data_IF_748848734326
#
_entry.id   IF_748848734326
#
_cell.length_a   1.000
_cell.length_b   1.000
_cell.length_c   1.000
_cell.angle_alpha   90.00
_cell.angle_beta   90.00
_cell.angle_gamma   90.00
#
_symmetry.space_group_name_H-M   'P 1'
#
loop_
_entity.id
_entity.type
_entity.pdbx_description
1 polymer ?
2 polymer ?
3 polymer ?
4 non-polymer ?
5 non-polymer ?
6 water ?
#
# COMPACT_ATOMS: atom_id res chain seq x y z
N UNK A 1 -13.69 15.97 -6.80
CA UNK A 1 -12.79 14.83 -6.72
C UNK A 1 -11.40 15.24 -6.27
N UNK A 2 -11.11 15.02 -4.98
CA UNK A 2 -9.83 15.40 -4.37
C UNK A 2 -8.68 14.49 -4.81
N UNK A 3 -7.46 14.96 -4.58
CA UNK A 3 -6.26 14.18 -4.87
C UNK A 3 -5.28 14.37 -3.74
N UNK A 4 -4.33 13.45 -3.61
CA UNK A 4 -3.39 13.50 -2.51
C UNK A 4 -1.97 13.22 -2.96
N UNK A 5 -1.02 13.78 -2.23
CA UNK A 5 0.37 13.40 -2.39
C UNK A 5 0.80 12.87 -1.05
N UNK A 6 1.27 11.61 -1.00
CA UNK A 6 1.71 10.99 0.24
C UNK A 6 3.11 10.36 0.09
N UNK A 7 3.93 10.53 1.12
CA UNK A 7 5.18 9.78 1.24
C UNK A 7 5.12 8.85 2.46
N UNK A 8 5.50 7.60 2.21
CA UNK A 8 5.62 6.62 3.27
C UNK A 8 7.11 6.42 3.54
N UNK A 9 7.50 6.70 4.77
CA UNK A 9 8.92 6.72 5.12
C UNK A 9 9.18 5.76 6.24
N UNK A 10 10.22 4.95 6.09
CA UNK A 10 10.53 3.93 7.08
C UNK A 10 12.02 3.82 7.30
N UNK A 11 12.43 3.74 8.56
CA UNK A 11 13.80 3.45 8.90
C UNK A 11 13.85 2.30 9.86
N UNK A 12 14.63 1.27 9.54
CA UNK A 12 14.61 0.03 10.31
C UNK A 12 16.04 -0.36 10.70
N UNK A 13 16.34 -0.46 11.99
CA UNK A 13 17.72 -0.79 12.37
C UNK A 13 17.97 -2.30 12.26
N UNK A 14 19.23 -2.70 12.25
CA UNK A 14 19.56 -4.10 12.12
C UNK A 14 20.93 -4.40 12.72
N UNK A 15 20.97 -4.46 14.05
CA UNK A 15 22.23 -4.65 14.80
C UNK A 15 22.96 -5.88 14.30
N UNK A 16 24.26 -5.76 14.13
CA UNK A 16 25.06 -6.86 13.64
C UNK A 16 25.14 -6.89 12.12
N UNK A 17 24.29 -6.13 11.45
CA UNK A 17 24.27 -6.19 9.98
C UNK A 17 24.55 -4.89 9.23
N UNK A 18 25.09 -3.89 9.90
CA UNK A 18 25.39 -2.63 9.25
C UNK A 18 24.35 -1.54 9.52
N UNK A 19 24.30 -0.56 8.64
CA UNK A 19 23.40 0.60 8.77
C UNK A 19 21.93 0.23 8.64
N UNK A 20 21.06 1.03 9.25
CA UNK A 20 19.61 0.80 9.14
C UNK A 20 19.18 0.78 7.69
N UNK A 21 18.13 0.04 7.37
CA UNK A 21 17.57 0.21 6.05
C UNK A 21 16.69 1.45 6.08
N UNK A 22 16.71 2.20 4.98
CA UNK A 22 15.93 3.44 4.89
C UNK A 22 15.23 3.51 3.55
N UNK A 23 13.94 3.85 3.57
CA UNK A 23 13.06 3.80 2.41
C UNK A 23 12.04 4.93 2.44
N UNK A 24 11.88 5.58 1.29
CA UNK A 24 10.81 6.57 1.08
C UNK A 24 10.04 6.12 -0.15
N UNK A 25 8.72 6.08 -0.04
CA UNK A 25 7.88 5.71 -1.20
C UNK A 25 6.77 6.74 -1.35
N UNK A 26 6.68 7.31 -2.54
CA UNK A 26 5.71 8.35 -2.80
C UNK A 26 4.58 7.93 -3.71
N UNK A 27 3.39 8.43 -3.40
CA UNK A 27 2.18 8.12 -4.15
C UNK A 27 1.44 9.41 -4.55
N UNK A 28 0.90 9.43 -5.76
CA UNK A 28 -0.15 10.40 -6.07
C UNK A 28 -1.45 9.61 -6.13
N UNK A 29 -2.40 9.94 -5.26
CA UNK A 29 -3.57 9.09 -5.11
C UNK A 29 -3.13 7.66 -4.74
N UNK A 30 -3.65 6.63 -5.42
CA UNK A 30 -3.30 5.24 -5.11
C UNK A 30 -2.19 4.70 -6.01
N UNK A 31 -1.48 5.58 -6.70
CA UNK A 31 -0.45 5.17 -7.67
C UNK A 31 0.97 5.47 -7.18
N UNK A 32 1.80 4.44 -7.06
CA UNK A 32 3.21 4.67 -6.72
C UNK A 32 3.91 5.48 -7.83
N UNK A 33 4.66 6.52 -7.50
CA UNK A 33 5.30 7.31 -8.56
C UNK A 33 6.81 7.58 -8.36
N UNK A 34 7.28 7.50 -7.11
CA UNK A 34 8.72 7.56 -6.82
C UNK A 34 9.13 6.66 -5.65
N UNK A 35 10.41 6.31 -5.61
CA UNK A 35 10.90 5.44 -4.55
C UNK A 35 12.39 5.64 -4.29
N UNK A 36 12.78 5.63 -3.02
CA UNK A 36 14.19 5.61 -2.64
C UNK A 36 14.43 4.49 -1.64
N UNK A 37 15.49 3.71 -1.89
CA UNK A 37 15.78 2.53 -1.07
C UNK A 37 17.28 2.45 -0.82
N UNK A 38 17.69 2.58 0.44
CA UNK A 38 19.09 2.56 0.81
C UNK A 38 19.81 1.24 0.47
N UNK A 39 19.06 0.17 0.30
CA UNK A 39 19.67 -1.12 0.00
C UNK A 39 19.96 -1.35 -1.49
N UNK A 40 19.39 -0.50 -2.36
CA UNK A 40 19.65 -0.61 -3.78
C UNK A 40 21.15 -0.59 -4.07
N UNK A 41 21.56 -1.24 -5.17
CA UNK A 41 22.95 -1.26 -5.59
C UNK A 41 23.49 0.15 -5.64
N UNK A 42 22.71 1.01 -6.27
CA UNK A 42 23.01 2.43 -6.35
C UNK A 42 21.85 3.25 -5.77
N UNK A 43 21.95 3.60 -4.49
CA UNK A 43 20.80 4.23 -3.80
C UNK A 43 20.47 5.60 -4.37
N UNK A 44 19.31 5.76 -4.99
CA UNK A 44 18.92 7.07 -5.53
C UNK A 44 17.41 7.14 -5.66
N UNK A 45 16.86 8.35 -5.73
CA UNK A 45 15.45 8.48 -6.06
C UNK A 45 15.17 8.02 -7.49
N UNK A 46 14.14 7.19 -7.66
CA UNK A 46 13.80 6.68 -9.00
C UNK A 46 12.33 6.83 -9.34
N UNK A 47 12.04 7.08 -10.63
CA UNK A 47 10.65 7.12 -11.12
C UNK A 47 10.00 5.76 -11.03
N UNK A 48 8.71 5.72 -10.72
CA UNK A 48 7.98 4.46 -10.61
C UNK A 48 6.75 4.52 -11.51
N UNK A 49 6.55 5.68 -12.14
CA UNK A 49 5.46 5.89 -13.07
C UNK A 49 6.08 6.43 -14.34
N UNK A 50 5.55 6.00 -15.48
CA UNK A 50 6.12 6.41 -16.75
C UNK A 50 6.12 7.93 -16.99
N UNK A 51 5.07 8.63 -16.54
CA UNK A 51 4.97 10.06 -16.78
C UNK A 51 6.00 10.89 -16.00
N UNK A 52 6.68 10.27 -15.04
CA UNK A 52 7.68 10.98 -14.26
C UNK A 52 8.94 11.18 -15.10
N UNK A 53 8.94 10.54 -16.25
CA UNK A 53 9.90 10.77 -17.31
C UNK A 53 10.00 12.27 -17.67
N UNK A 54 8.91 12.99 -17.45
CA UNK A 54 8.89 14.43 -17.66
C UNK A 54 9.81 15.27 -16.74
N UNK A 55 10.35 14.69 -15.66
CA UNK A 55 11.30 15.44 -14.81
C UNK A 55 12.74 15.25 -15.27
N UNK A 56 13.50 16.34 -15.29
CA UNK A 56 14.90 16.32 -15.69
C UNK A 56 15.85 15.90 -14.58
N UNK A 57 17.14 15.68 -14.93
CA UNK A 57 18.07 15.12 -13.93
C UNK A 57 18.22 16.02 -12.68
N UNK A 58 18.00 17.32 -12.82
CA UNK A 58 18.11 18.22 -11.66
C UNK A 58 17.08 17.91 -10.57
N UNK A 59 15.92 17.38 -10.97
CA UNK A 59 14.93 16.90 -10.03
C UNK A 59 15.41 15.67 -9.28
N UNK A 60 15.87 14.68 -10.02
CA UNK A 60 16.34 13.42 -9.45
C UNK A 60 17.52 13.67 -8.50
N UNK A 61 18.36 14.64 -8.85
CA UNK A 61 19.53 14.95 -8.04
C UNK A 61 19.10 15.60 -6.74
N UNK A 62 18.22 16.59 -6.84
CA UNK A 62 17.70 17.32 -5.70
C UNK A 62 17.04 16.37 -4.70
N UNK A 63 16.15 15.53 -5.22
CA UNK A 63 15.40 14.60 -4.36
C UNK A 63 16.32 13.58 -3.70
N UNK A 64 17.27 13.06 -4.48
CA UNK A 64 18.22 12.07 -3.98
C UNK A 64 19.02 12.64 -2.83
N UNK A 65 19.48 13.87 -2.98
CA UNK A 65 20.26 14.52 -1.92
C UNK A 65 19.40 14.72 -0.67
N UNK A 66 18.15 15.14 -0.85
CA UNK A 66 17.23 15.26 0.28
C UNK A 66 17.09 13.92 0.95
N UNK A 67 16.90 12.88 0.16
CA UNK A 67 16.68 11.56 0.71
C UNK A 67 17.90 11.10 1.49
N UNK A 68 19.09 11.45 0.99
CA UNK A 68 20.32 11.05 1.68
C UNK A 68 20.46 11.80 3.00
N UNK A 69 19.94 13.03 3.06
CA UNK A 69 19.96 13.78 4.31
C UNK A 69 18.94 13.21 5.28
N UNK A 70 17.78 12.84 4.77
CA UNK A 70 16.76 12.21 5.57
C UNK A 70 17.29 10.90 6.18
N UNK A 71 18.00 10.12 5.38
CA UNK A 71 18.58 8.86 5.86
C UNK A 71 19.44 9.12 7.09
N UNK A 72 20.33 10.11 6.97
CA UNK A 72 21.21 10.46 8.07
C UNK A 72 20.44 10.93 9.31
N UNK A 73 19.39 11.71 9.09
CA UNK A 73 18.62 12.22 10.22
C UNK A 73 17.89 11.08 10.93
N UNK A 74 17.41 10.10 10.17
CA UNK A 74 16.71 8.97 10.80
C UNK A 74 17.65 7.98 11.52
N UNK A 75 18.83 7.75 10.99
CA UNK A 75 19.87 7.04 11.74
C UNK A 75 20.08 7.67 13.12
N UNK A 76 20.11 9.00 13.16
CA UNK A 76 20.29 9.73 14.42
C UNK A 76 19.11 9.51 15.34
N UNK A 77 17.89 9.60 14.79
CA UNK A 77 16.67 9.35 15.52
C UNK A 77 16.64 7.96 16.17
N UNK A 78 17.03 6.94 15.40
CA UNK A 78 16.99 5.58 15.91
C UNK A 78 17.83 5.51 17.18
N UNK A 79 19.01 6.13 17.12
CA UNK A 79 19.90 6.15 18.26
C UNK A 79 19.30 6.93 19.43
N UNK A 80 18.68 8.07 19.13
CA UNK A 80 18.11 8.93 20.14
C UNK A 80 17.00 8.22 20.90
N UNK A 81 16.12 7.55 20.17
CA UNK A 81 14.98 6.90 20.79
C UNK A 81 15.45 5.67 21.55
N UNK A 82 16.46 5.00 21.03
CA UNK A 82 17.02 3.85 21.71
C UNK A 82 17.40 4.22 23.14
N UNK A 83 18.04 5.38 23.27
CA UNK A 83 18.43 5.88 24.58
C UNK A 83 17.25 6.30 25.44
N UNK A 84 16.41 7.18 24.88
CA UNK A 84 15.27 7.71 25.62
C UNK A 84 14.42 6.58 26.17
N UNK A 85 14.24 5.50 25.41
CA UNK A 85 13.47 4.34 25.87
C UNK A 85 14.29 3.34 26.70
N UNK A 86 15.58 3.65 26.89
CA UNK A 86 16.47 2.76 27.63
C UNK A 86 16.41 1.34 27.10
N UNK A 87 16.59 1.19 25.78
CA UNK A 87 16.51 -0.12 25.11
C UNK A 87 17.89 -0.71 24.76
N UNK A 88 17.96 -2.03 24.67
CA UNK A 88 19.20 -2.71 24.34
C UNK A 88 19.73 -2.33 22.96
N UNK A 89 21.04 -2.44 22.79
CA UNK A 89 21.64 -2.11 21.51
C UNK A 89 21.46 -3.29 20.55
N UNK A 90 20.94 -4.39 21.06
CA UNK A 90 20.88 -5.63 20.29
C UNK A 90 19.66 -5.82 19.42
N UNK A 91 18.57 -5.11 19.70
CA UNK A 91 17.32 -5.32 19.00
C UNK A 91 17.09 -4.41 17.79
N UNK A 92 16.28 -4.87 16.84
CA UNK A 92 15.91 -4.05 15.70
C UNK A 92 14.75 -3.15 16.10
N UNK A 93 14.73 -1.91 15.61
CA UNK A 93 13.58 -1.04 15.86
C UNK A 93 13.19 -0.31 14.58
N UNK A 94 11.97 0.25 14.57
CA UNK A 94 11.43 0.88 13.38
C UNK A 94 10.84 2.25 13.64
N UNK A 95 11.20 3.20 12.78
CA UNK A 95 10.50 4.48 12.73
C UNK A 95 9.71 4.58 11.43
N UNK A 96 8.49 5.08 11.53
CA UNK A 96 7.65 5.26 10.36
C UNK A 96 7.09 6.66 10.36
N UNK A 97 6.93 7.20 9.16
CA UNK A 97 6.35 8.52 8.97
C UNK A 97 5.46 8.53 7.74
N UNK A 98 4.31 9.15 7.88
CA UNK A 98 3.51 9.46 6.70
C UNK A 98 3.35 10.97 6.66
N UNK A 99 3.58 11.53 5.48
CA UNK A 99 3.71 12.95 5.26
C UNK A 99 3.07 13.29 3.94
N UNK A 100 2.25 14.34 3.90
CA UNK A 100 1.64 14.71 2.63
C UNK A 100 0.47 15.65 2.74
N UNK A 101 -0.19 15.86 1.61
CA UNK A 101 -1.30 16.79 1.51
C UNK A 101 -2.39 16.31 0.55
N UNK A 102 -3.58 16.85 0.75
CA UNK A 102 -4.73 16.59 -0.10
C UNK A 102 -5.27 17.91 -0.65
N UNK A 103 -5.57 17.97 -1.95
CA UNK A 103 -6.17 19.16 -2.55
C UNK A 103 -7.52 18.86 -3.19
N UNK A 104 -8.37 19.88 -3.28
CA UNK A 104 -9.64 19.72 -3.96
C UNK A 104 -9.47 19.71 -5.47
N UNK A 105 -10.56 19.52 -6.19
CA UNK A 105 -10.53 19.51 -7.65
C UNK A 105 -10.11 20.87 -8.21
N UNK A 106 -10.23 21.91 -7.39
CA UNK A 106 -9.80 23.25 -7.78
C UNK A 106 -8.32 23.52 -7.44
N UNK A 107 -7.62 22.52 -6.93
CA UNK A 107 -6.20 22.64 -6.65
C UNK A 107 -5.86 23.31 -5.33
N UNK A 108 -6.87 23.54 -4.50
CA UNK A 108 -6.69 24.19 -3.21
C UNK A 108 -6.53 23.19 -2.06
N UNK A 109 -5.63 23.50 -1.14
CA UNK A 109 -5.34 22.64 -0.01
C UNK A 109 -6.60 22.33 0.79
N UNK A 110 -6.80 21.05 1.11
CA UNK A 110 -7.88 20.63 1.99
C UNK A 110 -7.29 20.25 3.34
N UNK A 111 -6.21 19.49 3.32
CA UNK A 111 -5.62 19.04 4.56
C UNK A 111 -4.15 18.70 4.38
N UNK A 112 -3.39 18.84 5.46
CA UNK A 112 -2.00 18.45 5.46
C UNK A 112 -1.73 17.62 6.69
N UNK A 113 -0.76 16.71 6.62
CA UNK A 113 -0.51 15.88 7.79
C UNK A 113 0.89 15.35 7.83
N UNK A 114 1.33 15.04 9.04
CA UNK A 114 2.61 14.36 9.21
C UNK A 114 2.59 13.64 10.53
N UNK A 115 2.68 12.31 10.47
CA UNK A 115 2.47 11.51 11.67
C UNK A 115 3.62 10.50 11.81
N UNK A 116 4.20 10.42 13.00
CA UNK A 116 5.32 9.50 13.27
C UNK A 116 4.90 8.38 14.19
N UNK A 117 5.52 7.21 13.98
CA UNK A 117 5.41 6.10 14.91
C UNK A 117 6.79 5.50 15.21
N UNK A 118 6.90 4.87 16.37
CA UNK A 118 8.08 4.12 16.75
C UNK A 118 7.66 2.71 17.14
N UNK A 119 8.31 1.71 16.55
CA UNK A 119 7.95 0.33 16.80
C UNK A 119 6.44 0.10 16.65
N UNK A 120 5.85 0.82 15.69
CA UNK A 120 4.48 0.61 15.28
C UNK A 120 3.42 1.23 16.18
N UNK A 121 3.83 2.15 17.04
CA UNK A 121 2.88 2.89 17.87
C UNK A 121 3.03 4.40 17.67
N UNK A 122 1.90 5.10 17.63
CA UNK A 122 1.92 6.56 17.62
C UNK A 122 3.05 7.14 18.47
N UNK A 123 3.80 8.08 17.89
CA UNK A 123 4.88 8.76 18.61
C UNK A 123 4.58 10.26 18.70
N UNK A 124 4.54 10.94 17.56
CA UNK A 124 4.14 12.35 17.52
C UNK A 124 3.36 12.68 16.24
N UNK A 125 2.48 13.67 16.31
CA UNK A 125 1.74 14.05 15.12
C UNK A 125 1.48 15.56 15.05
N UNK A 126 1.50 16.10 13.84
CA UNK A 126 1.08 17.48 13.64
C UNK A 126 -0.45 17.57 13.73
N UNK A 127 -0.98 18.51 14.51
CA UNK A 127 -2.44 18.65 14.61
C UNK A 127 -3.03 19.28 13.36
N UNK A 128 -4.37 19.33 13.30
CA UNK A 128 -5.05 19.82 12.09
C UNK A 128 -4.80 21.30 11.85
N UNK A 129 -4.53 22.03 12.93
CA UNK A 129 -4.25 23.46 12.84
C UNK A 129 -2.92 23.75 12.14
N UNK A 130 -2.11 22.72 11.91
CA UNK A 130 -0.76 22.85 11.35
C UNK A 130 0.16 23.75 12.18
N UNK A 131 -0.09 23.84 13.47
CA UNK A 131 0.67 24.75 14.33
C UNK A 131 1.15 24.07 15.60
N UNK A 132 0.47 23.01 16.02
CA UNK A 132 0.76 22.40 17.30
C UNK A 132 0.91 20.88 17.17
N UNK A 133 1.64 20.30 18.11
CA UNK A 133 1.94 18.87 18.09
C UNK A 133 1.18 18.15 19.17
N UNK A 134 0.84 16.90 18.90
CA UNK A 134 0.40 16.00 19.95
C UNK A 134 1.42 14.86 20.08
N UNK A 135 2.01 14.76 21.28
CA UNK A 135 2.94 13.69 21.62
C UNK A 135 2.22 12.57 22.37
N UNK A 136 2.61 11.32 22.14
CA UNK A 136 1.87 10.18 22.68
C UNK A 136 2.44 9.54 23.95
N UNK A 137 3.68 9.84 24.26
CA UNK A 137 4.30 9.33 25.48
C UNK A 137 5.35 10.33 25.92
N UNK A 138 6.13 9.98 26.94
CA UNK A 138 7.03 10.96 27.55
C UNK A 138 8.29 11.22 26.73
N UNK A 139 8.69 10.25 25.91
CA UNK A 139 9.83 10.49 25.02
C UNK A 139 9.44 11.48 23.92
N UNK A 140 8.26 11.29 23.32
CA UNK A 140 7.77 12.22 22.32
C UNK A 140 7.63 13.63 22.88
N UNK A 141 7.46 13.77 24.20
CA UNK A 141 7.40 15.11 24.80
C UNK A 141 8.71 15.87 24.62
N UNK A 142 9.82 15.16 24.68
CA UNK A 142 11.12 15.78 24.40
C UNK A 142 11.20 16.29 22.96
N UNK A 143 10.81 15.44 22.01
CA UNK A 143 10.81 15.85 20.61
C UNK A 143 9.89 17.06 20.40
N UNK A 144 8.69 16.98 20.95
CA UNK A 144 7.77 18.11 20.86
C UNK A 144 8.42 19.44 21.32
N UNK A 145 9.17 19.40 22.42
CA UNK A 145 9.78 20.62 22.94
C UNK A 145 10.86 21.14 22.00
N UNK A 146 11.75 20.25 21.58
CA UNK A 146 12.75 20.59 20.56
C UNK A 146 12.10 21.30 19.37
N UNK A 147 11.02 20.73 18.84
CA UNK A 147 10.41 21.26 17.62
C UNK A 147 9.69 22.59 17.85
N UNK A 148 9.09 22.75 19.02
CA UNK A 148 8.55 24.05 19.38
C UNK A 148 9.66 25.09 19.42
N UNK A 149 10.76 24.76 20.09
CA UNK A 149 11.85 25.71 20.26
C UNK A 149 12.51 26.06 18.92
N UNK A 150 12.53 25.12 17.98
CA UNK A 150 13.18 25.39 16.70
C UNK A 150 12.22 25.90 15.63
N UNK A 151 10.97 26.12 15.98
CA UNK A 151 9.99 26.57 15.00
C UNK A 151 9.71 25.56 13.88
N UNK A 152 9.87 24.27 14.17
CA UNK A 152 9.65 23.20 13.18
C UNK A 152 8.25 23.18 12.54
N UNK A 153 7.21 23.44 13.33
CA UNK A 153 5.85 23.40 12.77
C UNK A 153 5.62 24.50 11.72
N UNK A 154 6.19 25.67 11.94
CA UNK A 154 6.08 26.73 10.95
C UNK A 154 6.84 26.33 9.66
N UNK A 155 7.98 25.66 9.82
CA UNK A 155 8.70 25.17 8.67
C UNK A 155 7.89 24.14 7.92
N UNK A 156 7.34 23.19 8.67
CA UNK A 156 6.54 22.14 8.08
C UNK A 156 5.29 22.71 7.42
N UNK A 157 4.65 23.67 8.06
CA UNK A 157 3.41 24.21 7.52
C UNK A 157 3.69 24.90 6.18
N UNK A 158 4.83 25.59 6.08
CA UNK A 158 5.23 26.21 4.83
C UNK A 158 5.43 25.19 3.71
N UNK A 159 5.95 24.01 4.05
CA UNK A 159 6.08 22.95 3.05
C UNK A 159 4.69 22.39 2.67
N UNK A 160 3.88 22.06 3.66
CA UNK A 160 2.57 21.46 3.44
C UNK A 160 1.63 22.38 2.68
N UNK A 161 1.74 23.69 2.93
CA UNK A 161 0.85 24.65 2.26
C UNK A 161 1.45 25.19 0.99
N UNK A 162 2.75 24.99 0.82
CA UNK A 162 3.47 25.58 -0.28
C UNK A 162 3.94 24.48 -1.21
N UNK A 163 5.15 23.99 -0.93
CA UNK A 163 5.81 23.01 -1.78
C UNK A 163 4.92 21.82 -2.11
N UNK A 164 4.34 21.21 -1.07
CA UNK A 164 3.58 19.97 -1.24
C UNK A 164 2.41 20.17 -2.21
N UNK A 165 1.65 21.25 -2.02
CA UNK A 165 0.51 21.55 -2.87
C UNK A 165 0.96 21.83 -4.32
N UNK A 166 2.05 22.56 -4.44
CA UNK A 166 2.52 22.97 -5.76
C UNK A 166 3.05 21.79 -6.57
N UNK A 167 3.87 20.96 -5.96
CA UNK A 167 4.30 19.75 -6.66
C UNK A 167 3.14 18.81 -7.00
N UNK A 168 2.20 18.64 -6.08
CA UNK A 168 1.04 17.80 -6.37
C UNK A 168 0.29 18.30 -7.62
N UNK A 169 0.11 19.61 -7.76
CA UNK A 169 -0.60 20.16 -8.93
C UNK A 169 0.16 19.82 -10.20
N UNK A 170 1.48 19.93 -10.13
CA UNK A 170 2.33 19.64 -11.27
C UNK A 170 2.34 18.15 -11.63
N UNK A 171 2.37 17.27 -10.63
CA UNK A 171 2.30 15.84 -10.89
C UNK A 171 0.95 15.51 -11.57
N UNK A 172 -0.14 16.04 -11.02
CA UNK A 172 -1.47 15.84 -11.61
C UNK A 172 -1.55 16.29 -13.07
N UNK A 173 -0.88 17.40 -13.38
CA UNK A 173 -0.83 17.90 -14.75
C UNK A 173 0.01 17.00 -15.64
N UNK A 174 1.23 16.71 -15.20
CA UNK A 174 2.14 15.90 -15.99
C UNK A 174 1.62 14.47 -16.21
N UNK A 175 1.02 13.87 -15.19
CA UNK A 175 0.50 12.51 -15.32
C UNK A 175 -0.99 12.45 -15.61
N UNK A 176 -1.53 13.56 -16.10
CA UNK A 176 -2.97 13.67 -16.34
C UNK A 176 -3.57 12.43 -16.99
N UNK A 177 -2.94 11.95 -18.05
CA UNK A 177 -3.48 10.82 -18.81
C UNK A 177 -3.63 9.56 -17.97
N UNK A 178 -2.69 9.35 -17.06
CA UNK A 178 -2.70 8.19 -16.20
C UNK A 178 -3.54 8.43 -14.96
N UNK A 179 -3.31 9.57 -14.32
CA UNK A 179 -3.86 9.79 -13.00
C UNK A 179 -5.33 10.14 -13.01
N UNK A 180 -5.79 10.76 -14.11
CA UNK A 180 -7.16 11.23 -14.15
C UNK A 180 -8.09 10.29 -14.92
N UNK A 181 -7.58 9.12 -15.28
CA UNK A 181 -8.33 8.16 -16.06
C UNK A 181 -9.34 7.40 -15.20
N UNK A 182 -10.29 6.77 -15.85
CA UNK A 182 -11.17 5.83 -15.17
C UNK A 182 -11.16 4.51 -15.92
N UNK A 183 -10.85 3.42 -15.20
CA UNK A 183 -11.00 2.07 -15.75
C UNK A 183 -12.17 1.37 -15.09
N UNK A 184 -13.13 0.95 -15.92
CA UNK A 184 -14.36 0.35 -15.44
C UNK A 184 -14.11 -1.08 -15.02
N UNK A 185 -14.70 -1.49 -13.89
CA UNK A 185 -14.57 -2.87 -13.43
C UNK A 185 -15.23 -3.82 -14.39
N UNK A 186 -14.64 -5.01 -14.54
CA UNK A 186 -15.29 -6.09 -15.24
C UNK A 186 -15.55 -7.16 -14.20
N UNK A 187 -16.77 -7.67 -14.16
CA UNK A 187 -17.16 -8.54 -13.05
C UNK A 187 -17.68 -9.91 -13.48
N UNK A 188 -17.53 -10.89 -12.58
CA UNK A 188 -18.06 -12.23 -12.80
C UNK A 188 -18.28 -12.95 -11.46
N UNK A 189 -19.11 -13.98 -11.48
CA UNK A 189 -19.50 -14.68 -10.26
C UNK A 189 -19.08 -16.15 -10.30
N UNK A 190 -18.41 -16.61 -9.25
CA UNK A 190 -18.03 -18.02 -9.14
C UNK A 190 -18.89 -18.75 -8.08
N UNK A 191 -18.92 -20.08 -8.19
CA UNK A 191 -19.81 -20.93 -7.42
C UNK A 191 -19.00 -22.08 -6.83
N UNK A 192 -19.10 -22.25 -5.51
CA UNK A 192 -18.39 -23.35 -4.85
C UNK A 192 -19.31 -24.15 -3.94
N UNK A 193 -19.26 -25.47 -4.07
CA UNK A 193 -20.13 -26.31 -3.25
C UNK A 193 -19.63 -26.32 -1.81
N UNK A 194 -20.53 -26.58 -0.88
CA UNK A 194 -20.19 -26.70 0.54
C UNK A 194 -20.87 -27.92 1.15
N UNK A 195 -20.41 -28.33 2.33
CA UNK A 195 -21.16 -29.31 3.12
C UNK A 195 -22.52 -28.71 3.50
N UNK A 196 -23.50 -29.57 3.72
CA UNK A 196 -24.82 -29.16 4.22
C UNK A 196 -25.68 -28.39 3.22
N UNK A 197 -25.59 -28.75 1.94
CA UNK A 197 -26.50 -28.19 0.93
C UNK A 197 -26.45 -26.67 0.87
N UNK A 198 -25.27 -26.12 1.09
CA UNK A 198 -25.07 -24.69 0.96
C UNK A 198 -23.95 -24.38 -0.03
N UNK A 199 -24.02 -23.20 -0.62
CA UNK A 199 -23.13 -22.82 -1.71
C UNK A 199 -22.40 -21.51 -1.40
N UNK A 200 -21.14 -21.40 -1.81
CA UNK A 200 -20.48 -20.11 -1.81
C UNK A 200 -20.60 -19.42 -3.17
N UNK A 201 -21.13 -18.21 -3.18
CA UNK A 201 -21.15 -17.42 -4.39
C UNK A 201 -20.15 -16.28 -4.21
N UNK A 202 -19.19 -16.16 -5.12
CA UNK A 202 -18.16 -15.12 -4.97
C UNK A 202 -18.20 -14.14 -6.14
N UNK A 203 -18.40 -12.87 -5.82
CA UNK A 203 -18.45 -11.83 -6.86
C UNK A 203 -17.09 -11.15 -7.05
N UNK A 204 -16.52 -11.26 -8.24
CA UNK A 204 -15.23 -10.61 -8.53
C UNK A 204 -15.41 -9.31 -9.30
N UNK A 205 -14.57 -8.31 -8.96
CA UNK A 205 -14.44 -7.11 -9.76
C UNK A 205 -12.96 -6.89 -10.14
N UNK A 206 -12.68 -6.79 -11.44
CA UNK A 206 -11.31 -6.76 -11.93
C UNK A 206 -11.05 -5.56 -12.81
N UNK A 207 -9.78 -5.16 -12.88
CA UNK A 207 -9.30 -4.21 -13.86
C UNK A 207 -9.71 -2.76 -13.67
N UNK A 208 -9.98 -2.34 -12.44
CA UNK A 208 -10.51 -0.97 -12.26
C UNK A 208 -9.51 0.05 -11.69
N UNK A 209 -9.83 1.31 -11.97
CA UNK A 209 -9.10 2.46 -11.46
C UNK A 209 -10.04 3.64 -11.51
N UNK A 210 -10.03 4.49 -10.48
CA UNK A 210 -9.19 4.37 -9.27
C UNK A 210 -9.68 3.29 -8.31
N UNK A 211 -9.09 3.21 -7.12
CA UNK A 211 -9.28 2.05 -6.25
C UNK A 211 -10.63 2.01 -5.52
N UNK A 212 -11.25 3.17 -5.34
CA UNK A 212 -12.51 3.21 -4.60
C UNK A 212 -13.57 2.41 -5.38
N UNK A 213 -14.28 1.53 -4.68
CA UNK A 213 -15.32 0.70 -5.28
C UNK A 213 -16.27 0.17 -4.21
N UNK A 214 -17.47 -0.23 -4.60
CA UNK A 214 -18.39 -0.89 -3.67
C UNK A 214 -19.00 -2.16 -4.27
N UNK A 215 -18.92 -3.27 -3.52
CA UNK A 215 -19.56 -4.52 -3.91
C UNK A 215 -20.59 -4.90 -2.86
N UNK A 216 -21.79 -5.28 -3.30
CA UNK A 216 -22.81 -5.74 -2.37
C UNK A 216 -23.55 -7.00 -2.89
N UNK A 217 -23.96 -7.84 -1.96
CA UNK A 217 -24.85 -8.95 -2.27
C UNK A 217 -26.26 -8.62 -1.79
N UNK A 218 -27.24 -8.81 -2.67
CA UNK A 218 -28.63 -8.60 -2.30
C UNK A 218 -29.43 -9.87 -2.38
N UNK A 219 -30.40 -10.00 -1.49
CA UNK A 219 -31.36 -11.09 -1.54
C UNK A 219 -32.70 -10.63 -2.12
N UNK A 220 -33.47 -9.92 -1.32
CA UNK A 220 -34.76 -9.42 -1.78
C UNK A 220 -34.78 -7.90 -1.71
N UNK A 221 -34.12 -7.25 -2.67
CA UNK A 221 -33.95 -5.82 -2.67
C UNK A 221 -33.27 -5.34 -1.40
N UNK A 222 -32.77 -6.28 -0.60
CA UNK A 222 -32.10 -5.95 0.66
C UNK A 222 -30.64 -6.38 0.64
N UNK A 223 -29.80 -5.63 1.35
CA UNK A 223 -28.37 -5.89 1.33
C UNK A 223 -27.96 -6.84 2.46
N UNK A 224 -27.05 -7.75 2.14
CA UNK A 224 -26.62 -8.75 3.11
C UNK A 224 -25.48 -8.25 3.99
N UNK A 225 -25.71 -8.27 5.29
CA UNK A 225 -24.75 -7.75 6.26
C UNK A 225 -24.05 -8.90 6.96
N UNK A 226 -24.58 -10.10 6.78
CA UNK A 226 -24.07 -11.26 7.47
C UNK A 226 -23.79 -12.42 6.54
N UNK A 227 -22.84 -13.27 6.94
CA UNK A 227 -22.32 -14.35 6.10
C UNK A 227 -21.60 -13.82 4.85
N UNK A 228 -21.46 -12.50 4.76
CA UNK A 228 -20.74 -11.89 3.65
C UNK A 228 -19.27 -11.71 4.00
N UNK A 229 -18.39 -12.30 3.20
CA UNK A 229 -16.95 -12.17 3.42
C UNK A 229 -16.34 -11.35 2.27
N UNK A 230 -15.15 -10.81 2.49
CA UNK A 230 -14.47 -10.07 1.42
C UNK A 230 -12.98 -9.86 1.71
N UNK A 231 -12.29 -9.29 0.72
CA UNK A 231 -10.91 -8.88 0.88
C UNK A 231 -10.84 -7.39 0.69
N UNK A 232 -9.82 -6.78 1.28
CA UNK A 232 -9.51 -5.39 1.02
C UNK A 232 -9.18 -5.25 -0.47
N UNK A 233 -9.63 -4.15 -1.06
CA UNK A 233 -9.25 -3.78 -2.41
C UNK A 233 -7.74 -3.81 -2.56
N UNK A 234 -7.27 -4.44 -3.64
CA UNK A 234 -5.85 -4.72 -3.77
C UNK A 234 -5.33 -4.43 -5.19
N UNK A 235 -4.06 -4.07 -5.29
CA UNK A 235 -3.39 -3.75 -6.56
C UNK A 235 -3.08 -5.04 -7.33
N UNK A 236 -3.19 -4.97 -8.66
CA UNK A 236 -3.12 -6.17 -9.48
C UNK A 236 -1.84 -6.24 -10.30
N UNK A 237 -0.90 -5.33 -9.99
CA UNK A 237 0.43 -5.40 -10.56
C UNK A 237 0.68 -4.55 -11.78
N UNK A 238 -0.37 -3.93 -12.31
CA UNK A 238 -0.25 -3.08 -13.49
C UNK A 238 -0.87 -1.71 -13.25
N UNK A 239 -1.14 -1.38 -11.99
CA UNK A 239 -1.66 -0.07 -11.68
C UNK A 239 -3.18 -0.02 -11.70
N UNK A 240 -3.78 -1.19 -11.86
CA UNK A 240 -5.22 -1.33 -11.65
C UNK A 240 -5.46 -2.09 -10.35
N UNK A 241 -6.73 -2.21 -9.96
CA UNK A 241 -7.09 -2.85 -8.69
C UNK A 241 -8.15 -3.96 -8.86
N UNK A 242 -8.28 -4.84 -7.85
CA UNK A 242 -9.37 -5.83 -7.84
C UNK A 242 -9.96 -6.05 -6.46
N UNK A 243 -11.13 -6.68 -6.42
CA UNK A 243 -11.80 -6.95 -5.17
C UNK A 243 -12.74 -8.15 -5.36
N UNK A 244 -12.98 -8.90 -4.28
CA UNK A 244 -14.10 -9.84 -4.28
C UNK A 244 -14.88 -9.80 -2.97
N UNK A 245 -16.10 -10.31 -3.04
CA UNK A 245 -17.01 -10.39 -1.90
C UNK A 245 -17.89 -11.63 -2.09
N UNK A 246 -18.08 -12.41 -1.03
CA UNK A 246 -18.85 -13.63 -1.15
C UNK A 246 -19.97 -13.74 -0.12
N UNK A 247 -20.93 -14.61 -0.41
CA UNK A 247 -22.00 -14.89 0.53
C UNK A 247 -22.31 -16.39 0.44
N UNK A 248 -22.72 -16.98 1.56
CA UNK A 248 -23.11 -18.38 1.55
C UNK A 248 -24.63 -18.51 1.47
N UNK A 249 -25.13 -19.18 0.43
CA UNK A 249 -26.57 -19.33 0.22
C UNK A 249 -27.04 -20.80 0.22
N UNK A 250 -28.35 -21.01 0.38
CA UNK A 250 -28.91 -22.36 0.25
C UNK A 250 -28.81 -22.87 -1.18
N UNK A 251 -28.29 -24.09 -1.33
CA UNK A 251 -28.25 -24.73 -2.63
C UNK A 251 -29.64 -24.76 -3.24
N UNK A 252 -29.72 -24.48 -4.53
CA UNK A 252 -30.99 -24.44 -5.23
C UNK A 252 -31.64 -23.08 -5.17
N UNK A 253 -31.05 -22.15 -4.43
CA UNK A 253 -31.63 -20.81 -4.27
C UNK A 253 -30.77 -19.71 -4.89
N UNK A 254 -29.80 -20.12 -5.70
CA UNK A 254 -28.77 -19.22 -6.19
C UNK A 254 -29.31 -18.05 -7.00
N UNK A 255 -30.30 -18.31 -7.85
CA UNK A 255 -30.78 -17.29 -8.76
C UNK A 255 -31.43 -16.08 -8.08
N UNK A 256 -31.68 -16.20 -6.78
CA UNK A 256 -32.32 -15.10 -6.04
C UNK A 256 -31.32 -14.13 -5.43
N UNK A 257 -30.04 -14.41 -5.61
CA UNK A 257 -29.02 -13.51 -5.09
C UNK A 257 -28.38 -12.70 -6.21
N UNK A 258 -28.17 -11.41 -5.96
CA UNK A 258 -27.52 -10.57 -6.96
C UNK A 258 -26.36 -9.80 -6.36
N UNK A 259 -25.34 -9.62 -7.19
CA UNK A 259 -24.18 -8.84 -6.81
C UNK A 259 -24.25 -7.47 -7.48
N UNK A 260 -23.98 -6.42 -6.70
CA UNK A 260 -23.97 -5.06 -7.23
C UNK A 260 -22.62 -4.37 -7.12
N UNK A 261 -22.22 -3.74 -8.21
CA UNK A 261 -20.91 -3.11 -8.30
C UNK A 261 -21.05 -1.64 -8.65
N UNK A 262 -20.62 -0.78 -7.72
CA UNK A 262 -20.68 0.66 -7.93
C UNK A 262 -19.28 1.23 -8.12
N UNK A 263 -19.07 1.93 -9.23
CA UNK A 263 -17.76 2.50 -9.48
C UNK A 263 -17.81 3.77 -10.31
N UNK A 264 -16.86 4.66 -10.06
CA UNK A 264 -16.69 5.88 -10.85
C UNK A 264 -16.82 5.61 -12.35
N UNK A 265 -16.34 4.46 -12.80
CA UNK A 265 -16.39 4.11 -14.22
C UNK A 265 -17.64 3.40 -14.70
N UNK A 266 -18.67 3.36 -13.87
CA UNK A 266 -19.92 2.73 -14.25
C UNK A 266 -21.08 3.72 -14.17
N UNK A 267 -21.46 4.30 -15.31
CA UNK A 267 -22.59 5.23 -15.28
C UNK A 267 -23.80 4.58 -14.58
N UNK A 268 -24.08 3.32 -14.89
CA UNK A 268 -25.06 2.52 -14.14
C UNK A 268 -24.33 1.41 -13.40
N UNK A 269 -24.69 1.15 -12.14
CA UNK A 269 -23.98 0.10 -11.40
C UNK A 269 -24.23 -1.25 -12.04
N UNK A 270 -23.29 -2.17 -11.88
CA UNK A 270 -23.47 -3.51 -12.43
C UNK A 270 -24.35 -4.35 -11.54
N UNK A 271 -25.20 -5.16 -12.17
CA UNK A 271 -25.96 -6.19 -11.46
C UNK A 271 -25.60 -7.53 -12.08
N UNK A 272 -25.12 -8.47 -11.26
CA UNK A 272 -24.73 -9.79 -11.75
C UNK A 272 -25.35 -10.90 -10.94
N UNK A 273 -25.43 -12.07 -11.57
CA UNK A 273 -25.99 -13.28 -10.96
C UNK A 273 -25.13 -14.48 -11.34
N UNK A 274 -25.15 -15.52 -10.51
CA UNK A 274 -24.50 -16.79 -10.88
C UNK A 274 -25.10 -17.36 -12.16
N UNK A 275 -24.24 -17.56 -13.17
CA UNK A 275 -24.67 -18.09 -14.46
C UNK A 275 -24.21 -19.53 -14.64
N UNK A 276 -25.10 -20.48 -14.32
CA UNK A 276 -24.80 -21.92 -14.40
C UNK A 276 -24.52 -22.38 -15.83
N UNK B 1 3.46 -6.97 20.26
CA UNK B 1 3.15 -5.96 19.26
C UNK B 1 3.35 -6.54 17.85
N UNK B 2 3.57 -7.84 17.79
CA UNK B 2 3.82 -8.53 16.52
C UNK B 2 2.52 -8.78 15.79
N UNK B 3 2.52 -8.61 14.46
CA UNK B 3 1.34 -8.83 13.65
C UNK B 3 1.65 -9.75 12.49
N UNK B 4 0.80 -10.76 12.30
CA UNK B 4 1.01 -11.84 11.36
C UNK B 4 0.54 -11.47 9.95
N UNK B 5 1.39 -11.67 8.95
CA UNK B 5 1.02 -11.30 7.57
C UNK B 5 -0.18 -12.07 7.05
N UNK B 6 -1.10 -11.35 6.43
CA UNK B 6 -2.14 -11.97 5.63
C UNK B 6 -1.59 -12.13 4.21
N UNK B 7 -1.74 -13.31 3.62
CA UNK B 7 -1.13 -13.54 2.30
C UNK B 7 -2.19 -13.93 1.28
N UNK B 8 -2.18 -13.22 0.16
CA UNK B 8 -3.19 -13.39 -0.87
C UNK B 8 -2.55 -13.53 -2.24
N UNK B 9 -2.95 -14.56 -2.98
CA UNK B 9 -2.39 -14.81 -4.31
C UNK B 9 -3.50 -14.82 -5.36
N UNK B 10 -3.27 -14.11 -6.46
CA UNK B 10 -4.30 -13.93 -7.49
C UNK B 10 -3.65 -13.38 -8.76
N UNK B 11 -4.26 -13.69 -9.91
CA UNK B 11 -3.79 -13.16 -11.19
C UNK B 11 -4.52 -11.88 -11.61
N UNK B 12 -3.88 -11.08 -12.46
CA UNK B 12 -4.48 -9.87 -12.99
C UNK B 12 -5.74 -10.17 -13.81
N UNK B 13 -5.64 -11.11 -14.76
CA UNK B 13 -6.79 -11.56 -15.57
C UNK B 13 -7.27 -12.96 -15.22
N UNK B 14 -8.55 -13.27 -15.53
CA UNK B 14 -9.05 -14.65 -15.41
C UNK B 14 -8.13 -15.57 -16.20
N UNK B 15 -7.58 -16.59 -15.54
CA UNK B 15 -6.52 -17.38 -16.18
C UNK B 15 -6.99 -18.17 -17.41
N UNK B 16 -6.20 -18.11 -18.48
CA UNK B 16 -6.38 -18.93 -19.67
C UNK B 16 -5.06 -19.51 -20.08
N UNK B 17 -5.00 -20.82 -20.23
CA UNK B 17 -3.77 -21.48 -20.63
C UNK B 17 -3.22 -20.83 -21.91
N UNK B 18 -1.93 -20.49 -21.90
CA UNK B 18 -1.29 -19.91 -23.06
C UNK B 18 -1.39 -18.40 -23.21
N UNK B 19 -2.19 -17.74 -22.37
CA UNK B 19 -2.30 -16.28 -22.44
C UNK B 19 -1.53 -15.58 -21.32
N UNK B 20 -0.65 -14.65 -21.70
CA UNK B 20 0.18 -13.86 -20.77
C UNK B 20 -0.69 -13.17 -19.73
N UNK B 21 -0.17 -13.11 -18.51
CA UNK B 21 -0.92 -12.66 -17.35
C UNK B 21 0.07 -12.09 -16.33
N UNK B 22 -0.41 -11.72 -15.16
CA UNK B 22 0.45 -11.28 -14.07
C UNK B 22 -0.02 -11.99 -12.82
N UNK B 23 0.92 -12.57 -12.07
CA UNK B 23 0.61 -13.23 -10.82
C UNK B 23 1.02 -12.29 -9.71
N UNK B 24 0.17 -12.19 -8.70
CA UNK B 24 0.34 -11.26 -7.58
C UNK B 24 0.41 -11.97 -6.26
N UNK B 25 1.28 -11.50 -5.38
CA UNK B 25 1.27 -11.95 -4.00
C UNK B 25 1.27 -10.72 -3.13
N UNK B 26 0.13 -10.46 -2.49
CA UNK B 26 -0.07 -9.27 -1.69
C UNK B 26 0.05 -9.68 -0.25
N UNK B 27 1.00 -9.09 0.46
CA UNK B 27 1.32 -9.46 1.83
C UNK B 27 1.04 -8.29 2.76
N UNK B 28 0.15 -8.46 3.73
CA UNK B 28 -0.43 -7.29 4.36
C UNK B 28 -0.58 -7.38 5.85
N UNK B 29 -0.75 -6.23 6.49
CA UNK B 29 -1.00 -6.15 7.92
C UNK B 29 0.04 -6.87 8.78
N UNK B 30 1.32 -6.73 8.43
CA UNK B 30 2.36 -7.32 9.26
C UNK B 30 3.22 -6.28 9.98
N UNK B 31 3.83 -6.73 11.07
CA UNK B 31 4.77 -5.93 11.85
C UNK B 31 5.50 -6.89 12.77
N UNK B 32 6.82 -6.81 12.84
CA UNK B 32 7.73 -5.80 12.30
C UNK B 32 7.96 -5.94 10.79
N UNK B 33 8.65 -4.96 10.18
CA UNK B 33 8.80 -4.86 8.72
C UNK B 33 9.70 -5.89 8.05
N UNK B 34 10.69 -6.43 8.75
CA UNK B 34 11.55 -7.42 8.11
C UNK B 34 10.71 -8.63 7.68
N UNK B 35 10.85 -9.03 6.42
CA UNK B 35 10.07 -10.14 5.93
C UNK B 35 10.70 -10.72 4.68
N UNK B 36 10.47 -12.01 4.43
CA UNK B 36 10.94 -12.62 3.19
C UNK B 36 9.76 -13.15 2.42
N UNK B 37 9.70 -12.83 1.14
CA UNK B 37 8.57 -13.18 0.30
C UNK B 37 9.09 -13.78 -0.98
N UNK B 38 8.74 -15.04 -1.24
CA UNK B 38 9.20 -15.71 -2.45
C UNK B 38 8.03 -16.19 -3.29
N UNK B 39 8.08 -15.94 -4.59
CA UNK B 39 7.13 -16.53 -5.49
C UNK B 39 7.74 -17.79 -6.11
N UNK B 40 6.92 -18.83 -6.26
CA UNK B 40 7.38 -20.14 -6.69
C UNK B 40 6.58 -20.68 -7.87
N UNK B 41 7.27 -21.27 -8.82
CA UNK B 41 6.66 -21.97 -9.92
C UNK B 41 7.09 -23.44 -9.80
N UNK B 42 6.14 -24.34 -9.58
CA UNK B 42 6.49 -25.75 -9.43
C UNK B 42 7.55 -26.02 -8.36
N UNK B 43 7.44 -25.33 -7.23
CA UNK B 43 8.34 -25.57 -6.11
C UNK B 43 9.68 -24.87 -6.20
N UNK B 44 9.86 -24.05 -7.23
CA UNK B 44 11.15 -23.42 -7.48
C UNK B 44 10.99 -21.89 -7.53
N UNK B 45 11.89 -21.18 -6.85
CA UNK B 45 11.83 -19.72 -6.82
C UNK B 45 11.86 -19.10 -8.22
N UNK B 46 10.89 -18.22 -8.49
CA UNK B 46 10.87 -17.45 -9.71
C UNK B 46 11.85 -16.30 -9.55
N UNK B 47 12.76 -16.12 -10.51
CA UNK B 47 13.71 -15.01 -10.40
C UNK B 47 13.09 -13.70 -10.91
N UNK B 48 13.64 -12.56 -10.49
CA UNK B 48 13.19 -11.28 -11.04
C UNK B 48 11.73 -10.95 -10.72
N UNK B 49 11.30 -11.20 -9.49
CA UNK B 49 9.97 -10.75 -9.07
C UNK B 49 10.06 -9.27 -8.69
N UNK B 50 9.07 -8.49 -9.14
CA UNK B 50 9.02 -7.08 -8.76
C UNK B 50 8.35 -6.90 -7.41
N UNK B 51 8.91 -6.02 -6.59
CA UNK B 51 8.26 -5.63 -5.36
C UNK B 51 7.74 -4.22 -5.55
N UNK B 52 6.47 -3.99 -5.21
CA UNK B 52 5.90 -2.65 -5.36
C UNK B 52 4.85 -2.34 -4.32
N UNK B 53 4.28 -1.13 -4.39
CA UNK B 53 3.14 -0.78 -3.57
C UNK B 53 3.35 -0.99 -2.09
N UNK B 54 4.54 -0.62 -1.60
CA UNK B 54 4.79 -0.68 -0.17
C UNK B 54 4.02 0.47 0.51
N UNK B 55 3.30 0.18 1.60
CA UNK B 55 2.65 1.24 2.37
C UNK B 55 2.37 0.80 3.81
N UNK B 56 1.74 1.67 4.58
CA UNK B 56 1.19 1.24 5.87
C UNK B 56 -0.23 1.77 6.08
N UNK B 57 -1.00 1.00 6.83
CA UNK B 57 -2.37 1.39 7.19
C UNK B 57 -2.30 2.33 8.39
N UNK B 58 -3.47 2.75 8.86
CA UNK B 58 -3.55 3.71 9.96
C UNK B 58 -3.02 3.18 11.30
N UNK B 59 -3.07 1.86 11.49
CA UNK B 59 -2.49 1.27 12.70
C UNK B 59 -1.02 0.90 12.50
N UNK B 60 -0.43 1.43 11.43
CA UNK B 60 1.00 1.31 11.14
C UNK B 60 1.47 -0.04 10.59
N UNK B 61 0.58 -1.00 10.39
CA UNK B 61 1.02 -2.29 9.86
C UNK B 61 1.44 -2.16 8.38
N UNK B 62 2.39 -2.98 7.96
CA UNK B 62 3.00 -2.88 6.63
C UNK B 62 2.22 -3.64 5.55
N UNK B 63 2.20 -3.09 4.33
CA UNK B 63 1.60 -3.75 3.18
C UNK B 63 2.61 -3.77 2.05
N UNK B 64 2.65 -4.84 1.27
CA UNK B 64 3.53 -4.85 0.11
C UNK B 64 3.09 -5.86 -0.94
N UNK B 65 3.41 -5.58 -2.19
CA UNK B 65 3.03 -6.46 -3.30
C UNK B 65 4.23 -7.04 -4.01
N UNK B 66 4.20 -8.35 -4.27
CA UNK B 66 5.16 -8.97 -5.18
C UNK B 66 4.39 -9.41 -6.40
N UNK B 67 4.94 -9.16 -7.59
CA UNK B 67 4.28 -9.64 -8.80
C UNK B 67 5.27 -10.03 -9.88
N UNK B 68 4.80 -10.86 -10.79
CA UNK B 68 5.62 -11.31 -11.90
C UNK B 68 4.74 -11.72 -13.06
N UNK B 69 5.30 -11.62 -14.27
CA UNK B 69 4.57 -12.00 -15.46
C UNK B 69 4.63 -13.50 -15.60
N UNK B 70 3.56 -14.08 -16.11
CA UNK B 70 3.50 -15.52 -16.29
C UNK B 70 2.43 -15.89 -17.29
N UNK B 71 2.58 -17.07 -17.87
CA UNK B 71 1.60 -17.63 -18.78
C UNK B 71 1.19 -19.01 -18.25
N UNK B 72 -0.04 -19.12 -17.75
CA UNK B 72 -0.50 -20.38 -17.14
C UNK B 72 -0.57 -21.54 -18.13
N UNK B 73 -0.32 -22.74 -17.63
CA UNK B 73 -0.52 -23.96 -18.41
C UNK B 73 -1.42 -24.86 -17.58
N UNK B 74 -1.81 -26.00 -18.13
CA UNK B 74 -2.70 -26.89 -17.38
C UNK B 74 -2.03 -27.44 -16.12
N UNK B 75 -0.74 -27.71 -16.15
CA UNK B 75 -0.13 -28.34 -14.98
C UNK B 75 0.82 -27.48 -14.12
N UNK B 76 1.23 -26.30 -14.59
CA UNK B 76 2.12 -25.47 -13.77
C UNK B 76 1.43 -25.02 -12.46
N UNK B 77 2.13 -25.16 -11.34
CA UNK B 77 1.56 -24.69 -10.08
C UNK B 77 2.32 -23.45 -9.58
N UNK B 78 1.62 -22.57 -8.87
CA UNK B 78 2.19 -21.33 -8.36
C UNK B 78 1.81 -21.11 -6.90
N UNK B 79 2.73 -20.50 -6.15
CA UNK B 79 2.57 -20.27 -4.72
C UNK B 79 3.43 -19.13 -4.27
N UNK B 80 3.13 -18.63 -3.08
CA UNK B 80 3.88 -17.58 -2.47
C UNK B 80 4.30 -18.08 -1.10
N UNK B 81 5.59 -18.01 -0.80
CA UNK B 81 6.12 -18.47 0.47
C UNK B 81 6.67 -17.30 1.26
N UNK B 82 6.20 -17.18 2.50
CA UNK B 82 6.53 -16.03 3.31
C UNK B 82 7.17 -16.43 4.64
N UNK B 83 8.26 -15.76 4.98
CA UNK B 83 8.98 -16.01 6.23
C UNK B 83 8.95 -14.74 7.06
N UNK B 84 8.49 -14.86 8.29
CA UNK B 84 8.29 -13.69 9.16
C UNK B 84 8.32 -14.10 10.63
N UNK B 85 8.86 -13.22 11.48
CA UNK B 85 9.06 -13.54 12.90
C UNK B 85 7.79 -13.92 13.64
N UNK B 86 6.63 -13.44 13.17
CA UNK B 86 5.37 -13.82 13.80
C UNK B 86 5.01 -15.28 13.60
N UNK B 87 5.71 -15.96 12.68
CA UNK B 87 5.41 -17.34 12.35
C UNK B 87 6.61 -18.27 12.60
N UNK B 88 6.39 -19.38 13.30
CA UNK B 88 7.47 -20.32 13.63
C UNK B 88 8.11 -20.92 12.38
N UNK B 89 7.30 -21.17 11.37
CA UNK B 89 7.77 -21.76 10.12
C UNK B 89 7.25 -20.93 8.97
N UNK B 90 7.86 -21.08 7.79
CA UNK B 90 7.36 -20.35 6.62
C UNK B 90 5.94 -20.77 6.29
N UNK B 91 5.15 -19.82 5.79
CA UNK B 91 3.79 -20.07 5.34
C UNK B 91 3.75 -20.03 3.82
N UNK B 92 3.15 -21.04 3.22
CA UNK B 92 3.03 -21.10 1.77
C UNK B 92 1.56 -21.01 1.39
N UNK B 93 1.25 -20.05 0.52
CA UNK B 93 -0.10 -19.95 -0.01
C UNK B 93 -0.10 -20.25 -1.50
N UNK B 94 -0.97 -21.18 -1.91
CA UNK B 94 -1.05 -21.61 -3.31
C UNK B 94 -2.05 -20.80 -4.16
N UNK B 95 -1.68 -20.55 -5.40
CA UNK B 95 -2.61 -19.95 -6.34
C UNK B 95 -3.75 -20.93 -6.67
N UNK B 96 -4.98 -20.43 -6.59
CA UNK B 96 -6.16 -21.24 -6.84
C UNK B 96 -6.89 -20.63 -8.03
N UNK B 97 -6.62 -21.15 -9.22
CA UNK B 97 -7.15 -20.53 -10.43
C UNK B 97 -8.67 -20.55 -10.54
N UNK B 98 -9.33 -21.36 -9.72
CA UNK B 98 -10.78 -21.51 -9.81
C UNK B 98 -11.52 -20.73 -8.73
N UNK B 99 -10.80 -19.97 -7.92
CA UNK B 99 -11.42 -19.32 -6.77
C UNK B 99 -12.52 -18.34 -7.19
N UNK C 1 7.33 16.15 -4.23
CA UNK C 1 8.68 16.38 -3.70
C UNK C 1 8.69 16.22 -2.18
N UNK C 2 9.68 15.50 -1.66
CA UNK C 2 9.65 15.08 -0.28
C UNK C 2 10.12 16.19 0.66
N UNK C 3 9.68 16.12 1.92
CA UNK C 3 10.10 17.05 2.95
C UNK C 3 11.51 16.74 3.45
N UNK C 4 12.22 17.78 3.87
CA UNK C 4 13.50 17.57 4.53
C UNK C 4 13.27 17.52 6.03
N UNK C 5 13.22 16.31 6.57
CA UNK C 5 12.83 16.07 7.96
C UNK C 5 13.84 16.58 8.99
N UNK C 6 13.33 17.02 10.12
CA UNK C 6 14.16 17.43 11.24
C UNK C 6 14.44 16.22 12.13
N UNK C 7 15.55 16.25 12.88
CA UNK C 7 15.84 15.19 13.85
C UNK C 7 14.86 15.28 15.02
N UNK C 8 14.61 14.14 15.65
CA UNK C 8 13.64 14.02 16.74
C UNK C 8 14.26 14.30 18.12
#
# INVERSE_FOLDING_TARGET
GPHSLRYFVTAVSRPGLGEPRYMEVGYVDDTEFVRFDSDAENPRYEPRARWMEQEGPEYWERETQKAKGNEQSFRVDLRTLLGCYNQSKGGSHTIQVISGCEVGSDGRLLRGYQQYAYDGCDYIALNEDLKTWTAADMCALITKHKWEQAGEAERLRAYLEGTCVEWLRRYLKNGNATLLRTDSPKAHVTHHSRPEDKVTLRCWALGFYPADITLTWQLNGEELIQDMELVETRPAGDGTFQKWASVVVPLGKEQYYTCHVYHQGLPEPLTLRWEP
IQKTPQIQVYSRHPPENGKPNILNCYVTQFHPPHIEIQMLKNGKKIPKVEMSDMSFSKDWSFYILAHTEFTPTETDTYACRVKHDSMAEPKTVYWDRDM
AVYNFATM
#
